data_IF_850340853116
#
_entry.id   IF_850340853116
#
_cell.length_a   1.000
_cell.length_b   1.000
_cell.length_c   1.000
_cell.angle_alpha   90.00
_cell.angle_beta   90.00
_cell.angle_gamma   90.00
#
_symmetry.space_group_name_H-M   'P 1'
#
loop_
_entity.id
_entity.type
_entity.pdbx_description
1 polymer ?
#
# COMPACT_ATOMS: atom_id res chain seq x y z
N UNK A 1 -25.54 28.42 6.07
CA UNK A 1 -25.10 27.40 7.10
C UNK A 1 -24.29 26.21 6.81
N UNK A 2 -24.91 25.57 6.40
CA UNK A 2 -24.34 24.14 5.88
C UNK A 2 -23.14 23.26 5.12
N UNK A 3 -23.10 24.65 3.60
CA UNK A 3 -21.82 24.29 3.37
C UNK A 3 -20.36 24.82 4.10
N UNK A 4 -21.25 25.79 4.84
CA UNK A 4 -19.76 26.52 5.70
C UNK A 4 -19.42 25.80 6.55
N UNK A 5 -19.91 24.49 7.35
CA UNK A 5 -19.58 23.48 8.29
C UNK A 5 -19.21 22.27 7.49
N UNK A 6 -19.32 22.01 6.61
CA UNK A 6 -18.66 21.38 5.33
C UNK A 6 -17.41 21.97 4.83
N UNK A 7 -17.14 23.08 4.68
CA UNK A 7 -15.73 23.71 4.30
C UNK A 7 -14.54 23.08 5.61
N UNK A 8 -15.35 23.92 7.19
CA UNK A 8 -14.36 23.16 7.94
C UNK A 8 -14.22 22.51 8.37
N UNK A 9 -14.95 21.20 8.12
CA UNK A 9 -14.42 19.98 8.65
C UNK A 9 -13.83 19.59 6.88
N UNK A 10 -13.82 19.56 6.01
CA UNK A 10 -12.84 19.54 5.31
C UNK A 10 -10.93 20.29 5.21
N UNK A 11 -11.49 21.66 5.97
CA UNK A 11 -10.12 22.11 6.42
C UNK A 11 -9.30 21.22 7.58
N UNK A 12 -10.23 20.57 8.76
CA UNK A 12 -9.97 20.40 9.59
C UNK A 12 -9.28 19.04 9.77
N UNK A 13 -9.93 17.91 8.58
CA UNK A 13 -9.39 16.91 7.84
C UNK A 13 -7.78 17.18 7.71
N UNK A 14 -7.82 18.03 6.91
CA UNK A 14 -6.76 18.17 6.03
C UNK A 14 -5.36 18.96 7.02
N UNK A 15 -5.75 19.43 8.13
CA UNK A 15 -4.29 19.60 9.16
C UNK A 15 -4.51 18.79 9.93
N UNK A 16 -5.25 18.03 10.18
CA UNK A 16 -4.97 16.54 10.80
C UNK A 16 -4.63 15.41 10.65
N UNK A 17 -4.83 15.59 9.00
CA UNK A 17 -3.85 14.32 8.15
C UNK A 17 -2.25 14.60 8.14
N UNK A 18 -2.22 16.32 7.72
CA UNK A 18 -0.52 16.77 7.84
C UNK A 18 0.14 16.74 9.43
N UNK A 19 -0.56 16.96 10.40
CA UNK A 19 -0.13 16.83 11.30
C UNK A 19 0.28 15.14 12.40
N UNK A 20 -0.75 14.15 11.68
CA UNK A 20 -0.57 12.92 12.39
C UNK A 20 0.34 12.04 10.93
N UNK A 21 1.61 12.43 11.85
CA UNK A 21 2.98 11.47 11.40
C UNK A 21 2.74 9.83 11.74
N UNK A 22 1.73 9.07 12.62
CA UNK A 22 1.90 8.13 12.92
C UNK A 22 0.61 7.14 12.71
N UNK A 23 0.57 6.03 11.82
CA UNK A 23 -0.46 5.56 11.50
C UNK A 23 -0.93 4.71 12.19
N UNK A 24 -0.57 4.43 13.62
CA UNK A 24 -1.42 3.63 15.01
C UNK A 24 -2.61 4.48 15.80
N UNK A 25 -1.71 6.29 15.49
CA UNK A 25 -2.86 6.89 16.40
C UNK A 25 -3.69 7.38 15.24
N UNK A 26 -3.37 7.37 13.90
CA UNK A 26 -5.21 7.79 12.91
C UNK A 26 -5.99 7.24 12.79
N UNK A 27 -5.68 6.27 13.01
CA UNK A 27 -6.44 4.54 13.23
C UNK A 27 -7.18 5.04 14.02
N UNK A 28 -6.58 4.99 15.27
CA UNK A 28 -7.36 5.00 16.67
C UNK A 28 -8.53 6.32 16.91
N UNK A 29 -7.81 7.31 16.26
CA UNK A 29 -8.48 8.56 15.65
C UNK A 29 -9.73 8.34 15.11
N UNK A 30 -9.53 8.02 13.93
CA UNK A 30 -10.74 7.68 12.90
C UNK A 30 -11.48 6.96 13.47
N UNK A 31 -10.87 6.03 14.35
CA UNK A 31 -12.58 4.96 14.74
C UNK A 31 -12.68 5.25 15.72
N UNK A 32 -12.56 6.59 16.62
CA UNK A 32 -13.14 7.17 17.97
C UNK A 32 -13.96 8.40 16.97
N UNK A 33 -13.71 9.30 15.64
CA UNK A 33 -14.16 9.91 15.34
C UNK A 33 -15.55 8.86 14.39
N UNK A 34 -15.22 8.21 14.20
CA UNK A 34 -16.57 7.03 13.60
C UNK A 34 -17.43 6.42 14.16
N UNK A 35 -17.18 5.87 15.83
CA UNK A 35 -17.88 5.34 16.42
C UNK A 35 -18.78 6.32 17.61
N UNK A 36 -18.23 7.95 17.63
CA UNK A 36 -18.36 8.74 18.38
C UNK A 36 -19.90 9.71 17.39
N UNK A 37 -18.82 9.54 15.64
CA UNK A 37 -20.09 10.22 14.61
C UNK A 37 -21.69 9.12 15.13
N UNK A 38 -21.40 7.65 14.83
CA UNK A 38 -22.03 6.67 15.09
C UNK A 38 -23.20 6.81 16.39
N UNK A 39 -22.22 6.86 17.37
CA UNK A 39 -23.84 7.51 18.57
C UNK A 39 -24.35 8.47 18.43
N UNK A 40 -23.57 9.61 18.25
CA UNK A 40 -24.41 10.94 17.88
C UNK A 40 -25.69 10.54 16.93
N UNK A 41 -24.86 10.09 15.80
CA UNK A 41 -26.49 9.55 14.97
C UNK A 41 -27.47 8.89 15.87
N UNK A 42 -27.54 7.95 16.40
CA UNK A 42 -28.22 7.50 17.26
C UNK A 42 -28.83 8.21 17.98
N UNK A 43 -27.98 8.98 19.25
CA UNK A 43 -28.66 9.51 20.42
C UNK A 43 -28.94 11.09 20.15
N UNK A 44 -28.75 11.69 18.99
CA UNK A 44 -29.57 13.30 18.77
C UNK A 44 -30.59 12.89 18.37
N UNK A 45 -31.57 12.61 17.84
CA UNK A 45 -32.59 11.88 17.42
C UNK A 45 -33.71 12.35 19.07
N UNK A 46 -33.22 11.68 19.85
CA UNK A 46 -33.61 11.74 21.06
C UNK A 46 -33.35 12.82 21.93
N UNK A 47 -33.10 14.19 21.35
CA UNK A 47 -32.89 15.70 22.04
C UNK A 47 -32.63 16.12 20.76
N UNK A 48 -33.72 16.15 19.55
CA UNK A 48 -33.36 16.40 18.18
C UNK A 48 -34.41 17.78 18.33
N UNK A 49 -35.41 18.31 19.23
CA UNK A 49 -36.13 19.27 19.16
C UNK A 49 -35.71 20.58 18.89
N UNK A 50 -34.29 21.12 19.37
CA UNK A 50 -33.41 22.15 19.83
C UNK A 50 -32.62 22.47 18.94
N UNK A 51 -31.81 21.23 18.32
CA UNK A 51 -30.68 21.98 17.47
C UNK A 51 -30.46 21.77 15.86
N UNK A 52 -30.65 23.12 15.30
CA UNK A 52 -31.11 23.34 14.05
C UNK A 52 -29.83 22.66 13.36
N UNK A 53 -29.21 21.40 13.47
CA UNK A 53 -27.64 20.97 12.62
C UNK A 53 -27.56 19.63 12.75
N UNK A 54 -28.61 19.24 11.98
CA UNK A 54 -28.57 18.00 11.44
C UNK A 54 -27.49 17.29 10.60
N UNK A 55 -26.20 17.70 10.22
CA UNK A 55 -25.05 17.40 9.26
C UNK A 55 -24.24 17.03 10.27
N UNK A 56 -23.83 17.20 11.35
CA UNK A 56 -23.07 17.29 12.60
C UNK A 56 -22.11 15.84 12.38
N UNK A 57 -23.05 15.01 12.48
CA UNK A 57 -22.72 13.13 12.90
C UNK A 57 -22.77 12.44 11.30
N UNK A 58 -23.04 12.96 10.52
CA UNK A 58 -22.76 12.52 8.98
C UNK A 58 -21.20 13.27 8.74
N UNK A 59 -21.04 14.29 9.04
CA UNK A 59 -19.57 15.20 8.69
C UNK A 59 -18.46 14.15 9.72
N UNK A 60 -18.98 13.77 10.76
CA UNK A 60 -18.07 13.42 11.47
C UNK A 60 -17.76 11.86 11.46
N UNK A 61 -18.69 11.32 10.81
CA UNK A 61 -18.91 9.82 10.40
C UNK A 61 -18.05 9.73 9.36
N UNK A 62 -17.82 10.67 8.20
CA UNK A 62 -17.56 10.70 6.71
C UNK A 62 -15.75 10.83 6.79
N UNK A 63 -15.13 11.79 8.13
CA UNK A 63 -14.44 12.23 8.40
C UNK A 63 -13.59 11.12 8.99
N UNK A 64 -14.23 10.51 10.27
CA UNK A 64 -13.68 9.60 10.88
C UNK A 64 -13.43 7.94 9.87
N UNK A 65 -14.29 7.75 9.25
CA UNK A 65 -13.88 6.82 7.75
C UNK A 65 -12.55 7.13 6.85
N UNK A 66 -12.74 8.48 6.74
CA UNK A 66 -11.80 9.17 5.59
C UNK A 66 -9.93 8.41 6.64
N UNK A 67 -10.30 8.98 7.54
CA UNK A 67 -8.89 8.86 8.49
C UNK A 67 -8.53 7.43 8.27
N UNK A 68 -9.65 6.40 8.89
CA UNK A 68 -9.33 5.34 9.36
C UNK A 68 -8.76 4.07 8.16
N UNK A 69 -9.74 4.26 7.17
CA UNK A 69 -9.41 3.68 5.59
C UNK A 69 -7.70 4.42 5.32
N UNK A 70 -7.11 3.43 5.72
CA UNK A 70 -5.94 4.15 4.90
C UNK A 70 -5.37 4.81 4.19
N UNK A 71 -5.11 6.05 4.21
CA UNK A 71 -4.63 6.61 2.80
C UNK A 71 -3.95 5.96 1.56
N UNK A 72 -3.08 5.07 1.93
CA UNK A 72 -3.01 3.94 0.78
C UNK A 72 -3.82 3.20 -0.12
N UNK A 73 -5.07 2.98 0.68
CA UNK A 73 -6.28 2.19 -0.22
C UNK A 73 -7.02 2.96 -1.10
N UNK A 74 -6.87 4.86 -0.56
CA UNK A 74 -7.93 5.55 -1.35
C UNK A 74 -6.71 5.99 -2.08
N UNK A 75 -5.55 5.89 -2.22
CA UNK A 75 -4.84 6.36 -3.36
C UNK A 75 -4.29 5.34 -4.32
N UNK A 76 -4.87 3.91 -3.93
CA UNK A 76 -4.64 2.70 -4.47
C UNK A 76 -6.02 2.60 -6.20
N UNK A 77 -7.54 2.90 -5.48
CA UNK A 77 -8.41 2.79 -5.44
C UNK A 77 -8.43 4.09 -6.79
N UNK A 78 -7.92 5.50 -6.32
CA UNK A 78 -7.57 6.38 -7.38
C UNK A 78 -6.45 6.16 -8.47
N UNK A 79 -5.39 5.39 -8.57
CA UNK A 79 -4.57 4.99 -9.26
C UNK A 79 -4.80 3.59 -10.45
N UNK A 80 -5.95 3.13 -10.02
CA UNK A 80 -6.38 1.96 -11.02
C UNK A 80 -6.73 2.55 -12.42
N UNK A 81 -6.14 3.20 -13.18
CA UNK A 81 -6.13 3.67 -14.50
C UNK A 81 -5.29 2.69 -15.13
N UNK A 82 -5.80 1.34 -15.75
CA UNK A 82 -5.02 0.57 -16.39
C UNK A 82 -3.97 0.75 -17.83
N UNK A 83 -4.27 2.32 -18.39
CA UNK A 83 -3.61 3.31 -19.33
C UNK A 83 -2.66 3.74 -18.99
N UNK A 84 -1.89 3.73 -17.63
CA UNK A 84 -0.80 4.73 -17.78
C UNK A 84 0.22 3.73 -17.79
N UNK A 85 0.42 2.65 -17.38
CA UNK A 85 2.09 1.67 -17.70
C UNK A 85 2.36 1.50 -18.99
N UNK A 86 1.41 2.01 -20.05
CA UNK A 86 1.85 1.36 -21.33
C UNK A 86 2.42 1.99 -22.42
N UNK A 87 3.07 2.82 -22.05
CA UNK A 87 4.51 3.35 -23.28
C UNK A 87 5.66 3.58 -23.23
N UNK A 88 6.03 3.45 -21.60
CA UNK A 88 7.40 3.69 -21.31
C UNK A 88 7.95 2.64 -20.65
N UNK A 89 7.94 1.27 -20.45
CA UNK A 89 8.18 0.14 -20.01
C UNK A 89 9.05 -0.91 -21.12
N UNK A 90 9.93 -0.85 -21.06
CA UNK A 90 11.10 -1.55 -22.16
C UNK A 90 11.13 -3.25 -21.18
N UNK A 91 9.97 -3.87 -21.45
CA UNK A 91 9.92 -5.19 -21.30
C UNK A 91 10.52 -6.35 -22.04
N UNK A 92 11.05 -7.38 -21.17
CA UNK A 92 11.86 -8.36 -21.96
C UNK A 92 10.96 -9.50 -22.82
N UNK A 93 11.33 -9.96 -23.72
CA UNK A 93 10.58 -10.87 -24.91
C UNK A 93 9.92 -12.02 -23.57
N UNK A 94 10.60 -12.56 -22.87
CA UNK A 94 9.87 -13.77 -21.74
C UNK A 94 8.34 -13.18 -20.31
N UNK A 95 8.47 -12.30 -20.84
CA UNK A 95 7.25 -11.65 -19.82
C UNK A 95 5.73 -12.17 -20.53
N UNK A 96 5.29 -12.57 -19.96
CA UNK A 96 3.70 -13.40 -19.91
C UNK A 96 3.07 -11.73 -20.22
N UNK A 97 2.55 -11.79 -21.51
CA UNK A 97 1.49 -11.00 -21.96
C UNK A 97 -0.29 -11.60 -20.98
N UNK A 98 -0.08 -11.75 -19.58
CA UNK A 98 -1.86 -11.80 -19.19
C UNK A 98 -1.95 -10.89 -17.83
N UNK A 99 -3.11 -10.69 -18.02
CA UNK A 99 -3.70 -9.28 -17.14
C UNK A 99 -3.13 -9.44 -15.96
N UNK A 100 -2.69 -10.41 -15.28
CA UNK A 100 -2.13 -10.62 -13.74
C UNK A 100 -0.89 -10.19 -13.85
N UNK A 101 -0.08 -9.91 -14.86
CA UNK A 101 1.18 -9.83 -14.88
C UNK A 101 1.46 -8.16 -14.79
N UNK A 102 0.07 -7.41 -15.75
CA UNK A 102 0.39 -6.21 -15.77
C UNK A 102 -0.03 -5.63 -14.79
N UNK A 103 -0.79 -6.24 -14.11
CA UNK A 103 -1.75 -5.77 -12.55
C UNK A 103 -0.86 -5.50 -11.79
N UNK A 104 0.44 -6.95 -11.48
CA UNK A 104 1.70 -6.56 -10.85
C UNK A 104 2.66 -5.78 -11.04
N UNK A 105 3.19 -5.96 -11.95
CA UNK A 105 4.12 -4.52 -12.00
C UNK A 105 3.20 -3.17 -12.33
N UNK A 106 2.18 -2.70 -12.37
CA UNK A 106 1.77 -1.87 -11.85
C UNK A 106 1.83 -1.27 -10.55
N UNK A 107 1.32 -2.53 -9.62
CA UNK A 107 1.65 -2.79 -8.25
C UNK A 107 3.18 -2.81 -7.81
N UNK A 108 4.07 -2.97 -8.62
CA UNK A 108 5.68 -2.87 -8.11
C UNK A 108 6.11 -1.37 -8.37
N UNK A 109 5.47 -0.61 -9.60
CA UNK A 109 5.91 0.54 -10.29
C UNK A 109 5.24 1.45 -8.75
N UNK A 110 3.81 1.50 -8.65
CA UNK A 110 3.43 2.07 -7.28
C UNK A 110 4.36 2.07 -6.09
N UNK A 111 4.71 0.83 -5.95
CA UNK A 111 5.35 0.94 -4.41
C UNK A 111 6.60 0.59 -4.44
N UNK A 112 7.39 0.75 -5.35
CA UNK A 112 8.79 0.63 -5.36
C UNK A 112 9.51 1.71 -6.50
N UNK A 113 8.69 1.45 -7.73
CA UNK A 113 9.19 2.45 -8.61
C UNK A 113 10.00 1.48 -9.92
N UNK A 114 9.48 1.58 -11.03
CA UNK A 114 10.09 0.61 -12.22
C UNK A 114 11.24 1.41 -12.95
N UNK A 115 12.15 0.97 -13.15
CA UNK A 115 13.58 1.85 -14.11
C UNK A 115 12.76 2.74 -15.65
N UNK A 116 12.69 3.44 -15.76
CA UNK A 116 11.90 3.72 -17.39
C UNK A 116 12.86 3.36 -18.85
N UNK A 117 14.29 3.19 -18.46
CA UNK A 117 14.85 3.30 -19.42
C UNK A 117 15.85 1.70 -19.29
N UNK A 118 15.40 0.67 -18.29
CA UNK A 118 16.02 -0.56 -18.50
C UNK A 118 15.23 -1.57 -18.96
N UNK A 119 15.40 -2.24 -19.91
CA UNK A 119 14.84 -3.50 -20.10
C UNK A 119 14.55 -4.32 -18.73
N UNK A 120 12.99 -4.70 -18.49
CA UNK A 120 12.84 -5.44 -17.24
C UNK A 120 13.14 -6.70 -17.57
N UNK A 121 13.28 -7.56 -17.18
CA UNK A 121 13.14 -9.14 -16.88
C UNK A 121 12.57 -10.16 -16.33
N UNK A 122 11.74 -11.04 -16.18
CA UNK A 122 11.26 -11.70 -15.06
C UNK A 122 12.33 -12.26 -13.77
N UNK A 123 13.75 -12.15 -14.18
CA UNK A 123 14.60 -12.16 -13.30
C UNK A 123 15.16 -10.88 -12.25
N UNK A 124 14.54 -9.63 -13.08
CA UNK A 124 15.14 -8.66 -12.14
C UNK A 124 14.51 -8.59 -10.93
N UNK A 125 15.90 -8.43 -10.07
CA UNK A 125 15.16 -8.34 -8.66
C UNK A 125 14.82 -7.16 -7.71
N UNK A 126 13.84 -7.31 -6.91
CA UNK A 126 13.30 -6.34 -6.62
C UNK A 126 14.28 -5.38 -5.31
N UNK A 127 14.55 -6.54 -4.72
CA UNK A 127 15.42 -5.78 -3.52
C UNK A 127 16.94 -5.30 -3.85
N UNK A 128 17.54 -5.81 -5.23
CA UNK A 128 18.84 -5.43 -5.69
C UNK A 128 18.88 -4.30 -6.48
N UNK A 129 17.99 -4.79 -7.65
CA UNK A 129 17.98 -4.16 -9.34
C UNK A 129 16.92 -2.77 -9.09
N UNK A 130 15.91 -2.97 -8.31
CA UNK A 130 15.01 -1.74 -7.97
C UNK A 130 15.33 -1.30 -6.90
N UNK A 131 16.36 -1.71 -5.93
CA UNK A 131 16.71 -0.96 -4.70
C UNK A 131 15.53 -1.09 -3.45
N UNK A 132 14.61 -1.80 -3.57
CA UNK A 132 13.49 -2.02 -2.21
C UNK A 132 14.37 -2.01 -1.32
N UNK A 133 13.41 -1.14 -0.23
CA UNK A 133 13.54 -0.54 1.30
C UNK A 133 12.69 -2.13 1.68
N UNK A 134 13.05 -2.56 3.12
CA UNK A 134 12.01 -2.83 4.00
C UNK A 134 10.64 -2.19 4.12
N UNK A 135 10.92 -0.85 3.86
CA UNK A 135 9.10 -0.46 4.29
C UNK A 135 8.83 -0.74 3.26
N UNK A 136 9.12 -0.30 1.76
CA UNK A 136 8.34 -0.30 0.28
C UNK A 136 8.00 -1.92 0.04
N UNK A 137 8.61 -3.32 0.86
CA UNK A 137 8.56 -4.39 0.41
C UNK A 137 7.17 -4.90 1.46
N UNK A 138 7.15 -3.84 2.80
CA UNK A 138 5.99 -4.33 3.22
C UNK A 138 4.86 -3.88 2.99
N UNK A 139 4.70 -2.98 2.48
CA UNK A 139 3.89 -2.15 1.13
C UNK A 139 3.40 -2.63 0.24
N UNK A 140 4.75 -3.55 -0.87
CA UNK A 140 3.88 -4.36 -1.67
C UNK A 140 3.43 -5.58 -1.05
N UNK A 141 4.35 -6.08 -0.46
CA UNK A 141 3.55 -7.84 0.36
C UNK A 141 1.60 -8.06 0.90
N UNK A 142 1.91 -6.03 1.28
CA UNK A 142 0.28 -6.09 2.04
C UNK A 142 -0.36 -5.66 0.78
N UNK A 143 -0.24 -5.10 -0.41
CA UNK A 143 -0.72 -4.74 -1.39
C UNK A 143 -1.26 -6.42 -1.82
N UNK A 144 -0.11 -7.01 -2.01
CA UNK A 144 -0.27 -8.10 -2.72
C UNK A 144 -1.04 -9.30 -2.06
N UNK A 145 -1.48 -8.79 -1.41
CA UNK A 145 -2.49 -9.60 -0.18
C UNK A 145 -3.75 -9.09 -0.62
N UNK A 146 -3.82 -7.77 -0.41
CA UNK A 146 -5.24 -7.10 -0.64
C UNK A 146 -5.72 -7.42 -2.20
N UNK A 147 -4.73 -7.13 -3.43
CA UNK A 147 -5.60 -6.87 -4.21
C UNK A 147 -5.34 -8.30 -5.03
N UNK A 148 -4.49 -9.45 -5.12
CA UNK A 148 -4.74 -10.52 -5.58
C UNK A 148 -4.92 -11.76 -4.37
N UNK A 149 -5.22 -11.83 -3.31
CA UNK A 149 -5.66 -12.62 -2.14
C UNK A 149 -4.43 -13.69 -1.65
N UNK A 150 -3.16 -12.84 -2.02
CA UNK A 150 -2.18 -14.21 -1.60
C UNK A 150 -2.19 -13.99 -0.27
N UNK A 151 -1.76 -14.96 -0.02
CA UNK A 151 -1.48 -15.83 1.53
C UNK A 151 -0.04 -15.58 2.09
N UNK A 152 0.45 -15.27 2.76
CA UNK A 152 1.71 -14.55 3.21
C UNK A 152 2.73 -16.04 3.37
N UNK A 153 2.13 -17.47 4.08
CA UNK A 153 2.19 -18.70 4.14
C UNK A 153 3.50 -18.79 5.02
N UNK A 154 4.78 -18.93 4.50
CA UNK A 154 6.49 -18.92 5.33
C UNK A 154 6.83 -17.80 4.76
N UNK A 155 6.49 -16.81 4.10
CA UNK A 155 7.56 -15.53 3.84
C UNK A 155 8.00 -15.23 4.99
N UNK A 156 9.19 -15.05 4.95
CA UNK A 156 10.07 -14.16 6.13
C UNK A 156 11.01 -13.03 5.54
N UNK A 157 10.55 -11.57 5.73
CA UNK A 157 11.31 -10.39 4.90
C UNK A 157 12.84 -10.19 5.41
N UNK A 158 12.93 -10.69 6.47
CA UNK A 158 14.42 -10.88 6.71
C UNK A 158 15.13 -11.58 5.82
N UNK A 159 14.32 -12.14 5.20
CA UNK A 159 15.34 -13.09 4.07
C UNK A 159 15.95 -12.60 3.03
N UNK A 160 15.22 -11.50 2.37
CA UNK A 160 14.87 -10.56 0.96
C UNK A 160 15.67 -9.60 1.56
N UNK A 161 15.29 -8.70 2.56
CA UNK A 161 15.76 -7.50 2.95
C UNK A 161 15.92 -7.42 4.73
N UNK A 162 17.40 -6.35 4.29
CA UNK A 162 18.20 -6.36 5.73
C UNK A 162 17.30 -5.35 6.50
N UNK A 163 17.04 -6.17 7.95
CA UNK A 163 16.58 -5.19 9.11
C UNK A 163 17.28 -4.18 8.96
N UNK A 164 15.83 -3.28 9.61
CA UNK A 164 15.99 -1.72 8.95
C UNK A 164 17.40 -1.47 10.27
N UNK A 165 18.53 -0.89 10.07
CA UNK A 165 19.55 -0.37 11.01
C UNK A 165 19.76 1.35 10.51
N UNK A 166 19.55 1.76 11.71
CA UNK A 166 20.49 3.17 11.46
C UNK A 166 21.67 3.30 11.27
N UNK A 167 22.35 3.56 10.42
CA UNK A 167 23.86 4.33 10.04
C UNK A 167 24.06 4.75 11.16
N UNK A 168 25.48 5.14 12.12
CA UNK A 168 25.90 6.31 12.70
C UNK A 168 25.91 7.35 12.97
N UNK A 169 25.34 7.89 11.69
CA UNK A 169 24.61 8.93 11.60
C UNK A 169 22.88 9.44 11.53
N UNK A 170 22.40 8.17 11.75
CA UNK A 170 21.02 8.07 11.87
C UNK A 170 20.70 8.26 10.31
N UNK A 171 21.32 8.06 9.54
CA UNK A 171 21.05 8.32 7.40
C UNK A 171 20.25 7.07 7.34
N UNK A 172 18.95 6.92 6.86
CA UNK A 172 18.35 5.50 6.47
C UNK A 172 19.65 5.36 5.18
N UNK A 173 20.77 4.13 5.91
CA UNK A 173 21.06 2.83 4.53
C UNK A 173 20.36 1.65 4.30
N UNK A 174 19.81 0.94 4.09
CA UNK A 174 20.52 1.01 2.44
C UNK A 174 18.73 0.84 1.55
N UNK A 175 19.11 1.74 0.71
CA UNK A 175 18.45 1.41 -1.02
C UNK A 175 19.41 0.35 -0.84
N UNK A 176 18.45 -0.91 -1.62
CA UNK A 176 19.23 -2.38 -2.17
C UNK A 176 19.47 -3.30 -0.81
N UNK A 177 19.19 -4.36 -0.77
CA UNK A 177 19.44 -5.14 0.19
C UNK A 177 21.02 -6.23 -0.25
N UNK A 178 21.83 -5.76 -0.78
CA UNK A 178 23.18 -6.44 -1.18
C UNK A 178 23.50 -7.62 -0.08
N UNK A 179 24.37 -8.30 -0.61
CA UNK A 179 24.43 -9.95 0.43
C UNK A 179 22.93 -10.44 0.84
N UNK A 180 21.51 -10.05 0.59
CA UNK A 180 20.76 -11.18 1.02
C UNK A 180 20.26 -11.69 -0.22
N UNK A 181 19.48 -13.08 -0.12
CA UNK A 181 18.72 -13.33 -0.97
C UNK A 181 18.09 -12.25 -2.57
N UNK A 182 18.21 -12.52 -3.96
CA UNK A 182 17.46 -12.05 -4.57
C UNK A 182 15.93 -12.49 -4.74
N UNK A 183 15.12 -11.60 -4.59
CA UNK A 183 13.38 -11.19 -4.83
C UNK A 183 13.01 -10.97 -6.20
N UNK A 184 12.95 -11.96 -6.98
CA UNK A 184 12.52 -11.43 -8.11
C UNK A 184 11.02 -11.38 -8.25
N UNK A 185 10.66 -10.70 -10.04
CA UNK A 185 9.40 -10.54 -10.71
C UNK A 185 8.99 -11.88 -10.61
N UNK A 186 9.57 -12.50 -11.33
CA UNK A 186 9.13 -14.05 -11.02
C UNK A 186 8.34 -14.72 -9.74
N UNK A 187 8.91 -14.49 -8.97
CA UNK A 187 8.96 -15.16 -7.51
C UNK A 187 7.87 -14.49 -7.17
N UNK A 188 7.42 -13.18 -7.31
CA UNK A 188 5.97 -12.80 -7.10
C UNK A 188 4.65 -13.15 -8.22
N UNK A 189 5.31 -13.16 -8.91
CA UNK A 189 3.97 -13.60 -10.23
C UNK A 189 3.77 -15.01 -9.92
N UNK A 190 4.69 -16.17 -9.61
CA UNK A 190 4.52 -17.36 -9.64
C UNK A 190 3.78 -17.53 -7.81
N UNK A 191 3.97 -16.63 -6.70
CA UNK A 191 3.00 -16.56 -5.48
C UNK A 191 1.56 -16.12 -5.44
N UNK A 192 1.72 -15.07 -6.70
CA UNK A 192 0.25 -14.50 -6.75
C UNK A 192 -0.38 -15.50 -7.67
N UNK A 193 -0.14 -16.39 -8.68
CA UNK A 193 -0.61 -17.28 -9.54
C UNK A 193 -1.10 -18.55 -8.56
N UNK A 194 0.09 -18.96 -7.57
CA UNK A 194 -0.47 -19.99 -6.27
C UNK A 194 -1.23 -19.32 -5.32
N UNK A 195 -1.56 -18.27 -5.09
CA UNK A 195 -2.44 -16.95 -4.11
C UNK A 195 -1.40 -17.31 -3.08
N UNK A 196 -0.13 -18.18 -2.67
CA UNK A 196 0.52 -18.23 -1.64
C UNK A 196 1.79 -18.20 -1.76
N UNK A 197 2.63 -17.90 -0.96
CA UNK A 197 4.05 -17.63 -0.59
C UNK A 197 4.39 -19.60 -0.37
N UNK A 198 5.27 -19.48 -1.00
CA UNK A 198 5.69 -20.98 -1.00
C UNK A 198 7.17 -20.70 -1.10
N UNK A 199 7.71 -20.47 0.11
CA UNK A 199 9.70 -20.15 0.02
C UNK A 199 10.51 -21.04 -0.85
N UNK A 200 10.37 -22.51 -0.24
CA UNK A 200 11.03 -23.23 -1.16
C UNK A 200 10.57 -23.48 -2.48
N UNK A 201 9.06 -23.78 -3.12
CA UNK A 201 9.46 -23.80 -3.84
C UNK A 201 10.13 -22.78 -5.11
N UNK A 202 9.63 -21.56 -4.60
CA UNK A 202 10.07 -20.40 -5.38
C UNK A 202 11.34 -20.46 -5.69
N UNK A 203 12.11 -20.28 -4.17
CA UNK A 203 13.59 -20.40 -4.71
C UNK A 203 14.23 -21.70 -5.43
N UNK A 204 13.50 -22.60 -5.50
CA UNK A 204 14.19 -23.86 -6.56
C UNK A 204 14.10 -23.66 -7.76
N UNK A 205 12.88 -23.12 -8.29
CA UNK A 205 12.57 -23.12 -9.57
C UNK A 205 13.59 -21.45 -9.83
N UNK A 206 14.22 -20.76 -9.29
CA UNK A 206 15.03 -19.66 -9.52
C UNK A 206 16.27 -20.09 -9.56
N UNK A 207 16.87 -21.44 -9.31
CA UNK A 207 18.14 -22.35 -9.84
C UNK A 207 18.11 -23.05 -10.56
N UNK A 208 16.82 -23.42 -11.38
CA UNK A 208 16.54 -24.06 -12.78
C UNK A 208 16.33 -23.32 -13.52
N UNK A 209 16.45 -21.89 -13.78
CA UNK A 209 16.51 -20.67 -14.60
C UNK A 209 17.42 -19.59 -15.02
N UNK A 210 18.78 -20.57 -14.16
CA UNK A 210 20.18 -19.68 -13.96
C UNK A 210 20.89 -20.52 -14.78
#
# INVERSE_FOLDING_TARGET
MEYVQWIIFIVMSGVLDNKMRSQNLRKYVGLLLFAGGLACAIWLPYWAHEVRLPSVPIGAMLLGSGLYLDRHRYRRIRSSHPLLVAPTLNLAADFPDDSVMLHLLQLVNEDVGLPKHQALSLSTSINHDLGCSSSEARKLMAALKQDFGMRFGDYRSNRYFKRRGFDMYLRHVDRGSKGKIPLTIDMLYQAVQAKRWNTQALEARRFQAS
#
